data_IF_188879760187
#
_entry.id   IF_188879760187
#
_cell.length_a   1.000
_cell.length_b   1.000
_cell.length_c   1.000
_cell.angle_alpha   90.00
_cell.angle_beta   90.00
_cell.angle_gamma   90.00
#
_symmetry.space_group_name_H-M   'P 1'
#
loop_
_entity.id
_entity.type
_entity.pdbx_description
1 polymer ?
#
# COMPACT_ATOMS: atom_id res chain seq x y z
N UNK A 1 22.25 16.77 61.51
CA UNK A 1 22.81 16.27 60.66
C UNK A 1 21.79 15.33 59.40
N UNK A 2 21.28 15.58 58.60
CA UNK A 2 20.36 15.33 57.87
C UNK A 2 20.67 14.06 57.12
N UNK A 3 20.20 12.80 57.27
CA UNK A 3 20.64 11.87 57.02
C UNK A 3 19.75 11.88 55.29
N UNK A 4 20.83 11.71 54.28
CA UNK A 4 19.87 11.69 52.46
C UNK A 4 19.97 10.70 52.33
N UNK A 5 19.18 9.57 52.42
CA UNK A 5 19.02 8.29 52.04
C UNK A 5 18.86 7.86 50.33
N UNK A 6 20.25 7.07 50.11
CA UNK A 6 20.89 6.82 48.90
C UNK A 6 19.75 6.16 48.16
N UNK A 7 19.06 5.46 49.08
CA UNK A 7 17.75 4.32 47.78
C UNK A 7 16.55 5.19 47.79
N UNK A 8 16.60 6.48 48.31
CA UNK A 8 15.88 7.42 46.88
C UNK A 8 15.89 7.88 45.81
N UNK A 9 17.03 8.37 45.98
CA UNK A 9 18.00 8.26 44.17
C UNK A 9 17.97 7.02 43.09
N UNK A 10 18.43 6.20 43.78
CA UNK A 10 18.22 4.67 43.63
C UNK A 10 16.98 4.42 42.04
N UNK A 11 16.02 4.85 43.14
CA UNK A 11 14.25 4.21 43.29
C UNK A 11 13.80 5.63 41.82
N UNK A 12 14.38 6.89 41.83
CA UNK A 12 14.01 8.10 40.81
C UNK A 12 14.49 7.62 39.58
N UNK A 13 15.99 6.99 39.50
CA UNK A 13 16.98 6.64 38.19
C UNK A 13 16.68 5.54 37.63
N UNK A 14 15.88 4.82 38.06
CA UNK A 14 14.71 3.29 37.47
C UNK A 14 13.69 4.16 37.07
N UNK A 15 13.02 4.84 37.65
CA UNK A 15 11.67 5.61 36.87
C UNK A 15 11.90 5.92 35.88
N UNK A 16 12.90 7.30 35.71
CA UNK A 16 13.47 7.47 34.50
C UNK A 16 13.99 6.86 33.37
N UNK A 17 14.47 5.79 33.57
CA UNK A 17 14.83 5.51 32.27
C UNK A 17 14.18 3.78 31.76
N UNK A 18 12.79 3.60 32.52
CA UNK A 18 11.69 3.46 32.21
C UNK A 18 10.72 3.87 31.39
N UNK A 19 10.78 5.47 31.37
CA UNK A 19 10.35 6.68 30.21
C UNK A 19 10.99 6.48 29.03
N UNK A 20 12.27 6.15 28.84
CA UNK A 20 12.72 5.61 27.79
C UNK A 20 11.81 4.92 26.69
N UNK A 21 11.11 4.38 27.29
CA UNK A 21 10.73 3.07 26.34
C UNK A 21 10.39 3.53 24.63
N UNK A 22 10.84 2.69 23.86
CA UNK A 22 11.14 2.35 22.39
C UNK A 22 9.95 3.64 21.89
N UNK A 23 10.44 4.71 21.79
CA UNK A 23 8.75 5.64 21.17
C UNK A 23 9.23 4.96 19.65
N UNK A 24 8.19 4.19 19.05
CA UNK A 24 7.26 3.15 17.82
C UNK A 24 7.94 4.42 16.63
N UNK A 25 9.35 3.76 15.84
CA UNK A 25 10.13 4.93 14.94
C UNK A 25 8.57 5.23 13.71
N UNK A 26 8.82 6.66 13.81
CA UNK A 26 8.09 7.48 12.70
C UNK A 26 6.46 7.55 12.74
N UNK A 27 6.50 8.34 13.82
CA UNK A 27 5.13 9.29 14.01
C UNK A 27 5.42 10.38 13.08
N UNK A 28 4.33 9.99 12.25
CA UNK A 28 4.29 11.80 11.03
C UNK A 28 3.93 12.45 12.12
N UNK A 29 4.66 14.07 11.81
CA UNK A 29 4.06 15.18 12.89
C UNK A 29 3.26 15.40 12.78
N UNK A 30 2.43 15.81 13.94
CA UNK A 30 0.81 16.47 13.53
C UNK A 30 0.59 17.87 12.26
N UNK A 31 1.84 18.50 12.17
CA UNK A 31 1.65 19.58 11.19
C UNK A 31 1.64 18.60 9.62
N UNK A 32 2.27 17.71 9.42
CA UNK A 32 2.29 16.44 8.16
C UNK A 32 1.03 15.93 8.03
N UNK A 33 0.33 15.85 9.32
CA UNK A 33 -1.35 14.74 9.24
C UNK A 33 -1.89 15.92 8.70
N UNK A 34 -1.91 17.27 8.95
CA UNK A 34 -2.69 18.02 9.11
C UNK A 34 -2.74 18.53 7.20
N UNK A 35 -1.45 18.52 6.43
CA UNK A 35 -1.14 18.78 5.23
C UNK A 35 -1.76 17.84 4.61
N UNK A 36 -1.73 16.61 4.76
CA UNK A 36 -2.33 15.76 4.17
C UNK A 36 -3.61 15.22 4.24
N UNK A 37 -4.33 15.97 4.90
CA UNK A 37 -5.90 16.40 4.70
C UNK A 37 -6.49 17.38 3.51
N UNK A 38 -5.03 18.01 2.53
CA UNK A 38 -5.72 18.49 1.33
C UNK A 38 -5.79 17.61 0.43
N UNK A 39 -5.44 16.38 0.54
CA UNK A 39 -5.56 15.12 -0.33
C UNK A 39 -7.44 14.76 -0.01
N UNK A 40 -7.91 15.26 0.92
CA UNK A 40 -9.24 14.66 1.36
C UNK A 40 -10.33 15.84 0.41
N UNK A 41 -11.29 14.52 -0.34
CA UNK A 41 -12.38 15.31 -1.40
C UNK A 41 -12.01 14.96 -2.47
N UNK A 42 -10.33 14.86 -2.74
CA UNK A 42 -10.21 14.60 -4.30
C UNK A 42 -10.52 13.64 -5.15
N UNK A 43 -10.95 13.60 -5.91
CA UNK A 43 -11.46 12.74 -7.14
C UNK A 43 -10.19 12.25 -7.91
N UNK A 44 -9.74 11.12 -7.83
CA UNK A 44 -8.96 10.57 -8.79
C UNK A 44 -8.69 9.06 -9.45
N UNK A 45 -8.10 8.60 -10.01
CA UNK A 45 -9.01 7.67 -11.18
C UNK A 45 -7.41 6.42 -10.63
N UNK A 46 -7.88 4.89 -10.58
CA UNK A 46 -6.79 3.76 -10.55
C UNK A 46 -6.01 3.85 -11.60
N UNK A 47 -4.50 4.37 -11.34
CA UNK A 47 -3.63 4.00 -12.30
C UNK A 47 -3.19 3.11 -12.56
N UNK A 48 -3.55 1.36 -11.80
CA UNK A 48 -3.16 0.46 -12.04
C UNK A 48 -4.29 -0.23 -11.84
N UNK A 49 -4.56 -1.58 -11.77
CA UNK A 49 -5.73 -2.58 -11.32
C UNK A 49 -5.26 -2.95 -10.06
N UNK A 50 -6.26 -3.14 -9.10
CA UNK A 50 -6.27 -3.31 -7.63
C UNK A 50 -7.12 -4.32 -6.89
N UNK A 51 -6.69 -5.23 -6.32
CA UNK A 51 -7.18 -5.81 -5.86
C UNK A 51 -8.72 -5.35 -4.98
N UNK A 52 -9.75 -5.83 -4.48
CA UNK A 52 -10.60 -5.44 -3.84
C UNK A 52 -11.56 -6.49 -2.88
N UNK A 53 -11.13 -6.19 -1.33
CA UNK A 53 -11.90 -7.73 -0.95
C UNK A 53 -12.16 -7.14 0.60
N UNK A 54 -12.52 -8.04 1.69
CA UNK A 54 -12.59 -7.84 2.80
C UNK A 54 -11.21 -7.54 3.44
N UNK A 55 -11.13 -6.77 4.48
CA UNK A 55 -10.37 -5.96 5.31
C UNK A 55 -10.01 -6.80 6.61
N UNK A 56 -9.54 -7.99 6.51
CA UNK A 56 -9.38 -8.81 8.08
C UNK A 56 -10.14 -9.45 8.47
N UNK A 57 -10.00 -8.82 9.48
CA UNK A 57 -11.43 -8.80 10.88
C UNK A 57 -11.98 -7.49 10.74
N UNK A 58 -12.40 -6.62 9.75
CA UNK A 58 -13.40 -5.81 9.61
C UNK A 58 -13.91 -5.72 8.69
N UNK A 59 -15.23 -6.37 8.56
CA UNK A 59 -16.04 -6.87 7.56
C UNK A 59 -17.30 -5.22 7.00
N UNK A 60 -16.41 -4.71 7.32
CA UNK A 60 -17.11 -3.11 7.54
C UNK A 60 -16.75 -2.38 6.47
N UNK A 61 -15.46 -2.63 6.09
CA UNK A 61 -14.06 -2.52 5.23
C UNK A 61 -13.99 -3.16 3.70
N UNK A 62 -13.16 -2.41 3.07
CA UNK A 62 -12.85 -3.49 2.08
C UNK A 62 -11.03 -2.83 1.81
N UNK A 63 -10.20 -3.54 1.60
CA UNK A 63 -8.63 -3.79 1.45
C UNK A 63 -8.36 -3.49 -0.22
N UNK A 64 -7.77 -2.76 -0.35
CA UNK A 64 -7.44 -2.50 -1.47
C UNK A 64 -6.09 -2.61 -1.84
N UNK A 65 -5.58 -3.48 -2.73
CA UNK A 65 -4.11 -3.31 -3.31
C UNK A 65 -3.64 -4.22 -4.29
N UNK A 66 -2.21 -3.29 -5.08
CA UNK A 66 -1.91 -3.59 -6.46
C UNK A 66 -1.49 -5.28 -5.87
N UNK A 67 -1.00 -5.45 -5.34
CA UNK A 67 -0.19 -6.82 -4.90
C UNK A 67 -1.64 -8.39 -4.61
N UNK A 68 -1.51 -8.90 -4.86
CA UNK A 68 -2.24 -10.54 -4.24
C UNK A 68 -2.00 -10.63 -2.73
N UNK A 69 -3.64 -10.71 -2.40
CA UNK A 69 -3.86 -10.74 -0.84
C UNK A 69 -2.80 -11.57 -0.51
N UNK A 70 -2.45 -12.97 -1.03
CA UNK A 70 -1.53 -13.90 0.08
C UNK A 70 -0.45 -13.24 -0.19
N UNK A 71 0.38 -12.25 -0.98
CA UNK A 71 1.56 -11.59 -0.90
C UNK A 71 1.95 -10.52 0.21
N UNK A 72 0.62 -10.03 0.84
CA UNK A 72 0.62 -8.86 1.97
C UNK A 72 1.23 -9.34 3.14
N UNK A 73 2.59 -9.01 3.36
CA UNK A 73 2.77 -8.96 4.96
C UNK A 73 2.70 -7.72 5.68
N UNK A 74 1.59 -7.36 6.00
CA UNK A 74 1.06 -6.60 6.67
C UNK A 74 0.52 -6.39 8.08
N UNK A 75 0.25 -7.79 8.06
CA UNK A 75 -0.40 -8.62 9.86
C UNK A 75 0.48 -9.71 10.27
N UNK A 76 1.27 -9.95 11.22
CA UNK A 76 1.62 -10.95 11.69
C UNK A 76 1.35 -11.91 13.02
N UNK A 77 1.19 -12.84 12.94
CA UNK A 77 1.04 -13.62 14.07
C UNK A 77 2.00 -13.70 14.94
N UNK A 78 2.05 -14.37 16.33
CA UNK A 78 2.68 -14.23 17.48
C UNK A 78 3.79 -15.08 16.92
N UNK A 79 4.28 -16.05 16.23
CA UNK A 79 5.58 -17.30 15.17
C UNK A 79 5.74 -15.93 14.51
N UNK A 80 5.38 -15.11 13.82
CA UNK A 80 5.79 -13.73 12.73
C UNK A 80 5.75 -14.43 11.58
N UNK A 81 4.45 -15.02 11.71
CA UNK A 81 3.83 -15.66 9.98
C UNK A 81 3.06 -14.42 9.51
N UNK A 82 3.30 -14.41 8.10
CA UNK A 82 2.44 -13.47 7.48
C UNK A 82 0.90 -14.00 7.95
N UNK A 83 -0.19 -13.04 8.18
CA UNK A 83 -1.28 -13.05 8.13
C UNK A 83 -1.91 -12.74 6.74
N UNK A 84 -2.49 -13.84 5.93
CA UNK A 84 -3.53 -13.13 5.28
C UNK A 84 -4.31 -12.57 5.07
N UNK A 85 -5.23 -11.47 4.15
CA UNK A 85 -6.74 -11.42 4.24
C UNK A 85 -7.25 -12.33 3.68
N UNK A 86 -8.51 -11.97 3.91
CA UNK A 86 -10.01 -13.02 2.87
C UNK A 86 -9.81 -12.85 1.73
N UNK A 87 -9.36 -13.72 0.56
CA UNK A 87 -9.88 -13.43 -0.86
C UNK A 87 -10.23 -12.47 -1.22
N UNK A 88 -9.42 -11.64 -2.05
CA UNK A 88 -9.89 -10.40 -2.74
C UNK A 88 -11.61 -11.02 -3.35
N UNK A 89 -12.53 -10.35 -3.51
CA UNK A 89 -14.31 -10.65 -3.99
C UNK A 89 -14.16 -9.67 -5.51
N UNK A 90 -12.76 -9.26 -5.90
CA UNK A 90 -13.32 -8.42 -7.52
C UNK A 90 -11.68 -7.61 -7.66
N UNK A 91 -11.68 -7.22 -8.94
CA UNK A 91 -10.46 -6.45 -9.69
C UNK A 91 -10.99 -5.43 -10.11
N UNK A 92 -10.48 -3.97 -9.32
CA UNK A 92 -10.79 -2.48 -9.81
C UNK A 92 -9.74 -2.22 -11.01
N UNK A 93 -10.50 -1.98 -11.95
CA UNK A 93 -9.55 -2.07 -13.41
C UNK A 93 -8.85 -0.72 -13.10
N UNK A 94 -7.98 -0.30 -13.76
CA UNK A 94 -7.27 0.92 -14.21
C UNK A 94 -8.32 2.17 -14.78
N UNK A 95 -7.94 3.31 -14.63
CA UNK A 95 -9.43 4.39 -14.79
C UNK A 95 -10.55 4.27 -13.72
N UNK A 96 -10.69 3.28 -12.95
CA UNK A 96 -11.84 3.33 -11.84
C UNK A 96 -11.79 4.50 -10.92
N UNK A 97 -13.12 5.46 -11.43
CA UNK A 97 -12.82 6.62 -10.18
C UNK A 97 -13.18 6.40 -9.22
N UNK A 98 -12.16 7.69 -8.39
CA UNK A 98 -12.42 6.89 -6.57
C UNK A 98 -12.13 8.17 -6.70
N UNK A 99 -12.70 8.53 -4.52
CA UNK A 99 -13.02 9.88 -3.94
C UNK A 99 -11.87 8.97 -2.88
N UNK A 100 -10.79 9.88 -2.98
CA UNK A 100 -10.39 10.14 -1.51
C UNK A 100 -11.17 10.72 -0.04
N UNK A 101 -11.38 10.05 1.07
CA UNK A 101 -12.61 10.25 2.11
C UNK A 101 -11.84 11.21 2.95
N UNK A 102 -10.35 10.32 3.51
CA UNK A 102 -9.01 10.90 4.61
C UNK A 102 -8.29 9.60 4.44
N UNK A 103 -7.08 10.61 4.86
CA UNK A 103 -5.85 10.13 5.49
C UNK A 103 -5.68 9.96 6.75
N UNK A 104 -5.63 8.30 6.98
CA UNK A 104 -6.06 8.26 8.62
C UNK A 104 -4.53 7.44 9.03
N UNK A 105 -3.51 8.43 10.18
CA UNK A 105 -2.27 8.19 10.90
C UNK A 105 -2.70 7.10 11.51
N UNK A 106 -1.81 6.42 12.08
CA UNK A 106 -1.89 5.20 13.54
C UNK A 106 -1.61 5.78 14.62
N UNK A 107 -2.37 6.86 14.95
CA UNK A 107 -2.09 7.55 16.51
C UNK A 107 -2.87 6.56 17.64
N UNK A 108 -1.99 6.50 18.88
CA UNK A 108 -2.58 5.71 19.80
C UNK A 108 -3.94 5.68 20.33
N UNK A 109 -4.88 6.59 20.16
CA UNK A 109 -6.20 6.36 20.13
C UNK A 109 -6.68 6.00 18.78
N UNK A 110 -6.65 6.16 18.00
CA UNK A 110 -6.56 5.54 16.73
C UNK A 110 -6.30 4.10 16.34
N UNK A 111 -5.16 3.40 17.07
CA UNK A 111 -4.41 2.48 17.11
C UNK A 111 -5.80 1.49 18.03
N UNK A 112 -5.70 2.15 19.20
CA UNK A 112 -6.86 1.58 20.28
C UNK A 112 -8.24 1.23 19.80
N UNK A 113 -8.87 1.93 18.67
CA UNK A 113 -9.97 2.02 18.06
C UNK A 113 -10.07 0.98 16.93
N UNK A 114 -8.91 0.87 16.05
CA UNK A 114 -8.99 -0.08 15.46
C UNK A 114 -9.27 -1.42 15.56
N UNK A 115 -10.12 -2.24 14.85
CA UNK A 115 -10.35 -3.92 14.99
C UNK A 115 -8.59 -4.41 15.32
N UNK A 116 -8.75 -5.69 15.92
CA UNK A 116 -6.99 -5.93 16.34
C UNK A 116 -6.77 -6.85 15.29
N UNK A 117 -7.74 -7.48 14.79
CA UNK A 117 -6.90 -8.17 13.53
C UNK A 117 -7.27 -7.27 11.90
N UNK A 118 -6.23 -6.06 12.00
CA UNK A 118 -5.80 -5.28 10.90
C UNK A 118 -4.55 -4.28 11.22
N UNK A 119 -3.96 -4.23 9.98
CA UNK A 119 -2.71 -3.47 9.82
C UNK A 119 -2.83 -2.50 10.81
N UNK A 120 -3.19 -1.70 12.29
CA UNK A 120 -3.24 -1.55 12.93
C UNK A 120 -2.34 0.22 13.10
N UNK A 121 -0.86 -0.24 13.00
CA UNK A 121 0.38 0.53 12.77
C UNK A 121 0.81 0.93 11.41
N UNK A 122 -0.31 0.93 10.40
CA UNK A 122 -0.29 1.85 9.00
C UNK A 122 -0.95 2.82 8.53
N UNK A 123 -0.73 4.04 8.69
CA UNK A 123 -1.60 4.81 7.77
C UNK A 123 -2.55 4.23 6.70
N UNK A 124 -3.71 4.93 6.51
CA UNK A 124 -4.66 4.57 6.01
C UNK A 124 -5.55 5.22 4.99
N UNK A 125 -5.76 5.06 3.95
CA UNK A 125 -6.30 6.13 2.88
C UNK A 125 -7.49 5.21 3.09
N UNK A 126 -8.58 6.06 3.24
CA UNK A 126 -10.08 5.51 2.95
C UNK A 126 -10.68 6.33 1.99
N UNK A 127 -11.04 5.47 0.73
CA UNK A 127 -11.18 5.38 -0.42
C UNK A 127 -12.95 5.49 -0.17
N UNK A 128 -13.81 5.88 -1.05
CA UNK A 128 -15.06 5.67 -1.89
C UNK A 128 -15.07 5.78 -3.20
N UNK A 129 -16.33 4.54 -3.39
CA UNK A 129 -16.42 4.34 -4.98
C UNK A 129 -17.66 4.09 -5.03
N UNK A 130 -18.01 4.53 -6.34
CA UNK A 130 -19.49 4.83 -6.58
C UNK A 130 -20.40 3.51 -6.42
N UNK A 131 -21.55 2.94 -5.72
CA UNK A 131 -21.79 2.29 -5.71
C UNK A 131 -21.38 1.00 -4.56
N UNK A 132 -20.15 1.08 -4.56
CA UNK A 132 -19.90 -0.01 -3.13
C UNK A 132 -20.19 1.27 -1.72
N UNK A 133 -21.01 0.88 -0.60
CA UNK A 133 -21.16 0.91 1.01
C UNK A 133 -19.67 0.69 1.50
N UNK A 134 -18.75 0.24 1.19
CA UNK A 134 -18.36 -0.23 2.42
C UNK A 134 -17.05 0.80 1.86
N UNK A 135 -16.18 1.45 2.80
CA UNK A 135 -15.06 2.06 2.32
C UNK A 135 -13.78 1.30 1.91
N UNK A 136 -13.25 1.44 0.52
CA UNK A 136 -11.99 1.08 0.71
C UNK A 136 -10.89 1.07 1.13
N UNK A 137 -10.08 1.07 1.64
CA UNK A 137 -8.87 0.93 2.64
C UNK A 137 -7.56 0.27 1.44
N UNK A 138 -6.74 1.80 1.47
CA UNK A 138 -5.52 1.12 0.46
C UNK A 138 -4.80 1.34 1.95
N UNK A 139 -3.70 0.55 2.12
CA UNK A 139 -2.73 0.68 3.77
C UNK A 139 -1.43 1.26 2.93
N UNK A 140 -1.02 2.21 3.70
CA UNK A 140 0.36 2.80 3.23
C UNK A 140 1.62 2.04 3.99
N UNK A 141 2.42 2.47 3.73
CA UNK A 141 3.99 1.77 4.58
C UNK A 141 3.93 2.57 5.67
N UNK A 142 4.75 1.86 6.51
CA UNK A 142 4.92 2.36 7.92
C UNK A 142 5.91 3.46 8.47
N UNK A 143 6.48 3.20 7.10
CA UNK A 143 7.72 4.46 6.73
C UNK A 143 7.81 5.46 6.50
N UNK A 144 6.30 6.05 5.64
CA UNK A 144 6.35 7.53 5.60
C UNK A 144 6.44 8.48 6.81
N UNK A 145 7.13 9.49 6.55
CA UNK A 145 7.62 10.56 7.63
C UNK A 145 6.60 11.95 7.64
N UNK A 146 6.18 12.37 6.42
CA UNK A 146 5.71 13.49 5.66
C UNK A 146 4.49 13.29 4.79
N UNK A 147 3.54 14.41 4.48
CA UNK A 147 2.52 14.60 3.73
C UNK A 147 2.96 14.30 2.40
N UNK A 148 4.54 14.83 2.23
CA UNK A 148 4.84 14.21 0.98
C UNK A 148 4.99 13.07 0.54
N UNK A 149 5.55 11.90 1.50
CA UNK A 149 5.59 10.81 1.28
C UNK A 149 4.36 10.17 0.79
N UNK A 150 3.52 10.34 1.75
CA UNK A 150 1.77 10.07 1.17
C UNK A 150 1.48 10.86 0.25
N UNK A 151 1.47 11.49 -0.38
CA UNK A 151 1.38 12.11 -1.77
C UNK A 151 1.90 10.99 -2.91
N UNK A 152 3.32 10.96 -2.84
CA UNK A 152 3.69 10.04 -3.47
C UNK A 152 3.52 8.70 -3.78
N UNK A 153 3.66 8.33 -2.77
CA UNK A 153 2.70 6.93 -2.50
C UNK A 153 1.58 6.73 -3.04
N UNK A 154 1.01 7.45 -3.05
CA UNK A 154 -0.70 7.44 -3.55
C UNK A 154 -0.53 7.71 -4.41
N UNK A 155 0.17 8.21 -4.98
CA UNK A 155 0.41 8.96 -6.70
C UNK A 155 1.24 7.09 -7.73
N UNK A 156 1.53 5.94 -6.72
CA UNK A 156 1.67 4.45 -7.36
C UNK A 156 0.35 4.44 -7.60
N UNK A 157 -0.73 4.33 -7.05
CA UNK A 157 -1.98 3.66 -6.87
C UNK A 157 -2.81 4.77 -8.02
N UNK A 158 -2.79 5.78 -7.60
CA UNK A 158 -3.83 6.88 -8.19
C UNK A 158 -3.55 8.00 -8.92
N UNK A 159 -4.02 8.11 -9.92
CA UNK A 159 -3.69 9.46 -10.87
C UNK A 159 -4.75 10.16 -11.37
N UNK A 160 -4.17 11.57 -11.90
CA UNK A 160 -5.29 12.21 -12.30
C UNK A 160 -6.38 11.46 -14.01
N UNK A 161 -6.81 12.75 -14.41
CA UNK A 161 -7.87 11.99 -15.33
C UNK A 161 -7.15 10.93 -17.12
N UNK A 162 -5.62 11.57 -16.60
CA UNK A 162 -4.71 11.11 -17.52
C UNK A 162 -4.29 9.46 -17.59
N UNK A 163 -4.81 9.09 -16.37
CA UNK A 163 -4.74 7.10 -16.07
C UNK A 163 -5.68 6.85 -16.99
N UNK A 164 -6.78 6.86 -16.84
CA UNK A 164 -8.03 6.79 -17.70
C UNK A 164 -8.16 7.02 -18.83
N UNK A 165 -7.28 7.90 -19.43
CA UNK A 165 -7.03 7.92 -20.81
C UNK A 165 -6.09 6.80 -21.69
N UNK A 166 -5.10 6.75 -20.93
CA UNK A 166 -3.72 6.23 -20.98
C UNK A 166 -4.39 4.40 -20.79
N UNK A 167 -5.28 4.00 -20.07
CA UNK A 167 -5.68 2.91 -20.08
C UNK A 167 -6.58 2.05 -21.08
N UNK A 168 -7.64 3.72 -21.87
CA UNK A 168 -8.41 3.29 -22.75
C UNK A 168 -7.67 3.03 -24.37
N UNK A 169 -6.38 3.66 -24.07
CA UNK A 169 -5.62 4.22 -25.19
C UNK A 169 -5.05 2.28 -25.65
N UNK A 170 -4.93 1.71 -24.41
CA UNK A 170 -4.77 0.33 -24.87
C UNK A 170 -5.20 -0.79 -25.58
N UNK A 171 -4.78 -1.40 -26.36
CA UNK A 171 -5.38 -2.61 -27.33
C UNK A 171 -5.85 -3.38 -27.15
N UNK A 172 -7.68 -3.46 -27.28
CA UNK A 172 -8.28 -4.36 -26.94
C UNK A 172 -7.78 -5.49 -26.09
N UNK A 173 -7.18 -6.36 -26.67
CA UNK A 173 -6.35 -7.51 -26.05
C UNK A 173 -5.94 -7.41 -24.71
N UNK A 174 -5.01 -6.66 -24.51
CA UNK A 174 -4.24 -5.90 -23.53
C UNK A 174 -5.26 -4.99 -22.13
N UNK A 175 -6.19 -4.59 -22.92
CA UNK A 175 -7.08 -4.15 -22.05
C UNK A 175 -7.87 -4.36 -21.28
N UNK A 176 -8.34 -6.27 -22.05
CA UNK A 176 -9.21 -6.72 -21.79
C UNK A 176 -8.19 -8.31 -20.23
N UNK A 177 -6.78 -7.94 -20.47
CA UNK A 177 -5.89 -8.57 -19.44
C UNK A 177 -6.12 -7.51 -17.92
N UNK A 178 -5.45 -6.43 -18.39
CA UNK A 178 -4.85 -5.43 -17.56
C UNK A 178 -6.09 -5.59 -16.68
N UNK A 179 -7.47 -5.22 -16.93
CA UNK A 179 -8.87 -5.16 -15.85
C UNK A 179 -9.02 -6.48 -15.04
N UNK A 180 -8.16 -7.76 -15.74
CA UNK A 180 -8.71 -8.95 -14.91
C UNK A 180 -7.11 -8.98 -14.40
N UNK A 181 -6.45 -7.80 -14.30
CA UNK A 181 -5.18 -8.56 -13.56
C UNK A 181 -3.92 -9.44 -14.13
N UNK A 182 -3.77 -9.48 -15.70
CA UNK A 182 -3.45 -10.96 -15.72
C UNK A 182 -2.44 -10.06 -17.16
N UNK A 183 -1.22 -10.99 -17.32
CA UNK A 183 -0.31 -10.42 -18.36
C UNK A 183 -0.94 -11.24 -19.62
N UNK A 184 -0.50 -10.42 -20.83
CA UNK A 184 -0.40 -11.30 -21.90
C UNK A 184 0.68 -11.18 -22.74
N UNK A 185 1.49 -11.77 -23.87
CA UNK A 185 2.81 -11.40 -25.06
C UNK A 185 2.36 -10.34 -25.28
N UNK A 186 3.47 -9.22 -25.50
CA UNK A 186 3.77 -8.29 -26.55
C UNK A 186 2.61 -7.06 -25.47
N UNK A 187 2.46 -7.33 -24.20
CA UNK A 187 2.39 -5.68 -23.32
C UNK A 187 3.30 -5.37 -23.61
N UNK A 188 3.19 -4.06 -23.23
CA UNK A 188 4.50 -3.10 -23.53
C UNK A 188 4.45 -2.89 -21.69
N UNK A 189 5.41 -2.22 -21.08
CA UNK A 189 5.76 -1.87 -19.77
C UNK A 189 4.90 -0.89 -19.03
N UNK A 190 4.34 -0.06 -20.06
CA UNK A 190 3.10 0.64 -19.01
C UNK A 190 1.93 -0.55 -18.93
N UNK A 191 1.86 -1.19 -19.68
CA UNK A 191 0.48 -2.06 -19.55
C UNK A 191 1.05 -3.46 -18.84
N UNK A 192 1.82 -3.71 -18.63
CA UNK A 192 2.51 -4.76 -17.17
C UNK A 192 2.48 -3.64 -16.04
N UNK A 193 3.01 -2.43 -15.97
CA UNK A 193 2.70 -2.04 -14.67
C UNK A 193 0.99 -1.51 -14.17
N UNK A 194 0.62 -1.02 -15.50
CA UNK A 194 -1.03 -1.08 -15.24
C UNK A 194 -1.84 -2.77 -14.72
N UNK A 195 -1.05 -3.86 -15.35
CA UNK A 195 -2.03 -4.74 -14.33
C UNK A 195 -1.48 -5.52 -13.45
N UNK A 196 0.02 -5.13 -13.03
CA UNK A 196 0.79 -5.67 -11.88
C UNK A 196 0.84 -4.95 -10.79
N UNK A 197 0.94 -3.67 -10.90
CA UNK A 197 1.66 -2.20 -10.39
C UNK A 197 3.07 -1.90 -10.88
N UNK A 198 3.61 -1.12 -9.71
CA UNK A 198 5.29 -0.80 -9.77
C UNK A 198 6.17 -1.98 -9.71
N UNK A 199 6.69 -2.77 -10.33
CA UNK A 199 8.21 -3.50 -9.63
C UNK A 199 8.65 -2.74 -8.89
N UNK A 200 9.12 -3.87 -7.59
CA UNK A 200 9.95 -3.63 -6.54
C UNK A 200 11.53 -3.34 -6.91
N UNK A 201 11.70 -3.73 -8.53
CA UNK A 201 13.26 -3.94 -8.84
C UNK A 201 12.96 -4.08 -10.03
N UNK A 202 13.72 -3.18 -10.94
CA UNK A 202 13.55 -3.46 -12.53
C UNK A 202 15.59 -3.70 -12.67
N UNK A 203 16.02 -4.62 -13.35
CA UNK A 203 17.14 -4.85 -13.89
C UNK A 203 17.56 -4.88 -15.68
N UNK A 204 18.13 -3.66 -16.09
CA UNK A 204 18.11 -3.31 -17.26
C UNK A 204 19.30 -3.51 -17.57
N UNK A 205 19.12 -3.77 -19.04
CA UNK A 205 20.80 -4.26 -20.13
C UNK A 205 20.33 -3.40 -21.16
N UNK A 206 20.71 -2.25 -21.30
CA UNK A 206 21.04 -1.73 -22.39
C UNK A 206 21.59 -2.07 -23.75
N UNK A 207 22.29 -2.11 -23.66
CA UNK A 207 23.21 -3.28 -24.63
C UNK A 207 22.08 -4.35 -25.33
N UNK A 208 21.73 -5.16 -24.79
CA UNK A 208 20.59 -6.09 -25.30
C UNK A 208 19.35 -5.52 -25.21
N UNK A 209 18.77 -4.42 -24.95
CA UNK A 209 17.55 -3.92 -24.95
C UNK A 209 16.38 -4.79 -23.88
N UNK A 210 17.36 -5.52 -23.23
CA UNK A 210 16.19 -6.58 -22.26
C UNK A 210 15.89 -5.91 -20.41
N UNK A 211 14.69 -6.01 -20.07
CA UNK A 211 14.77 -5.55 -18.50
C UNK A 211 14.03 -7.20 -17.72
N UNK A 212 14.55 -7.19 -16.72
CA UNK A 212 13.74 -8.56 -16.04
C UNK A 212 13.28 -7.24 -14.81
N UNK A 213 11.77 -7.53 -14.29
CA UNK A 213 11.26 -6.77 -13.59
C UNK A 213 10.65 -7.58 -12.16
N UNK A 214 11.11 -7.40 -11.07
CA UNK A 214 10.59 -8.13 -9.75
C UNK A 214 9.29 -7.85 -9.03
N UNK A 215 8.45 -8.34 -8.47
CA UNK A 215 7.94 -7.43 -7.46
C UNK A 215 7.90 -8.54 -6.42
N UNK A 216 7.21 -8.26 -4.87
CA UNK A 216 6.85 -8.83 -3.78
C UNK A 216 7.66 -10.18 -3.65
N UNK A 217 8.95 -9.69 -2.92
CA UNK A 217 9.88 -10.72 -2.35
C UNK A 217 10.49 -11.74 -3.41
N UNK A 218 10.41 -11.02 -4.72
CA UNK A 218 10.98 -11.96 -5.89
C UNK A 218 9.93 -13.00 -6.46
N UNK A 219 8.67 -13.09 -5.93
CA UNK A 219 7.57 -14.43 -6.52
C UNK A 219 7.06 -14.25 -8.07
N UNK A 220 6.82 -13.00 -8.19
CA UNK A 220 6.05 -12.19 -9.28
C UNK A 220 7.40 -11.97 -9.96
N UNK A 221 7.88 -12.49 -11.64
CA UNK A 221 8.29 -11.74 -12.65
C UNK A 221 8.23 -11.92 -13.83
N UNK A 222 8.45 -10.34 -14.59
CA UNK A 222 8.22 -10.00 -15.87
C UNK A 222 9.17 -9.66 -16.78
N UNK A 223 9.54 -10.19 -17.90
CA UNK A 223 10.56 -9.89 -18.63
C UNK A 223 10.35 -9.78 -20.35
N UNK A 224 11.36 -8.34 -20.42
CA UNK A 224 10.70 -7.61 -21.60
C UNK A 224 12.32 -7.44 -22.17
N UNK A 225 11.98 -7.60 -23.81
CA UNK A 225 12.32 -7.37 -24.94
C UNK A 225 12.05 -6.10 -25.36
N UNK A 226 12.47 -4.86 -25.92
CA UNK A 226 12.47 -3.82 -26.55
C UNK A 226 10.99 -3.19 -26.30
N UNK A 227 11.01 -3.04 -24.95
CA UNK A 227 9.91 -2.40 -24.72
C UNK A 227 8.51 -3.73 -24.33
N UNK A 228 8.82 -5.03 -24.77
CA UNK A 228 7.61 -5.73 -24.28
C UNK A 228 7.73 -6.84 -23.95
N UNK A 229 6.62 -7.09 -23.47
CA UNK A 229 6.47 -8.63 -22.49
C UNK A 229 6.14 -9.52 -23.40
N UNK A 230 7.76 -10.25 -22.76
CA UNK A 230 7.99 -11.77 -23.87
C UNK A 230 7.74 -12.93 -22.88
N UNK A 231 8.03 -13.18 -21.80
CA UNK A 231 7.48 -13.91 -21.14
C UNK A 231 7.34 -13.57 -19.26
N UNK A 232 6.98 -14.20 -18.11
CA UNK A 232 6.38 -14.09 -17.13
C UNK A 232 5.96 -15.23 -16.32
N UNK A 233 6.60 -15.03 -14.94
CA UNK A 233 6.32 -16.21 -14.25
C UNK A 233 5.46 -15.53 -12.92
N UNK A 234 4.39 -15.91 -13.22
CA UNK A 234 3.07 -15.46 -11.88
C UNK A 234 3.60 -16.39 -10.41
N UNK A 235 2.79 -15.95 -9.55
CA UNK A 235 2.72 -16.54 -8.35
C UNK A 235 2.35 -18.07 -8.70
N UNK A 236 3.34 -18.72 -7.20
CA UNK A 236 2.76 -20.44 -7.45
C UNK A 236 1.51 -20.82 -6.67
#
# INVERSE_FOLDING_TARGET
>A
MRYHSPMRRALAAVLALALAGCYPRASVPDTEREKSRELEGQRRFAKVALYAGPFYGDAGRMLVSDQPFDELDLLQDTAGDAIAPPPAERVLAPGTPLRIEKVEFPTGWIIARRVVMTPRYHPWVFLSLEGEPRPLVLVLPQTLASAEDVRVELERYLGGPEALTAFQALPDPQRAAVERKRLVEGMSARAVEMAWGYPEKKVIDRPAHTEAWSWSGGDRKAYLQDDKLERWEPLR
#
